data_IF_798002871413
#
_entry.id   IF_798002871413
#
_cell.length_a   1.000
_cell.length_b   1.000
_cell.length_c   1.000
_cell.angle_alpha   90.00
_cell.angle_beta   90.00
_cell.angle_gamma   90.00
#
_symmetry.space_group_name_H-M   'P 1'
#
loop_
_entity.id
_entity.type
_entity.pdbx_description
1 polymer ?
#
# COMPACT_ATOMS: atom_id res chain seq x y z
N UNK A 1 11.99 -11.62 27.40
CA UNK A 1 10.55 -11.24 27.09
C UNK A 1 11.04 -9.62 27.65
N UNK A 2 10.78 -8.92 26.33
CA UNK A 2 10.61 -7.61 26.27
C UNK A 2 9.78 -6.73 27.53
N UNK A 3 10.60 -6.31 28.00
CA UNK A 3 9.98 -5.72 29.52
C UNK A 3 9.07 -4.76 28.65
N UNK A 4 8.39 -4.70 29.02
CA UNK A 4 6.66 -3.99 28.41
C UNK A 4 6.52 -3.51 29.43
N UNK A 5 6.37 -2.31 29.75
CA UNK A 5 5.32 -0.83 30.35
C UNK A 5 3.81 -1.75 30.63
N UNK A 6 3.46 -1.19 31.73
CA UNK A 6 2.26 -1.17 32.08
C UNK A 6 1.12 -0.92 30.70
N UNK A 7 1.26 0.12 30.38
CA UNK A 7 0.48 0.67 29.15
C UNK A 7 0.56 -0.05 27.78
N UNK A 8 1.99 -0.22 27.92
CA UNK A 8 2.29 -1.41 26.64
C UNK A 8 1.58 -2.69 26.39
N UNK A 9 1.65 -3.37 27.95
CA UNK A 9 1.12 -4.51 28.18
C UNK A 9 -0.27 -4.54 28.00
N UNK A 10 -1.23 -3.48 28.61
CA UNK A 10 -2.49 -2.91 28.47
C UNK A 10 -2.52 -3.11 26.63
N UNK A 11 -2.35 -2.46 26.07
CA UNK A 11 -2.02 -2.08 24.16
C UNK A 11 -1.72 -3.80 23.80
N UNK A 12 -0.76 -4.62 24.72
CA UNK A 12 -1.06 -5.68 23.76
C UNK A 12 -2.06 -6.85 24.20
N UNK A 13 -2.45 -6.71 25.28
CA UNK A 13 -3.56 -7.76 26.07
C UNK A 13 -5.42 -7.18 25.58
N UNK A 14 -5.26 -6.09 25.25
CA UNK A 14 -6.49 -5.41 24.73
C UNK A 14 -7.70 -6.50 23.84
N UNK A 15 -8.53 -6.32 24.55
CA UNK A 15 -9.89 -7.49 24.55
C UNK A 15 -10.96 -6.13 23.12
N UNK A 16 -10.78 -5.14 23.24
CA UNK A 16 -12.02 -4.66 22.34
C UNK A 16 -11.77 -5.11 20.88
N UNK A 17 -12.82 -4.93 20.00
CA UNK A 17 -13.15 -4.90 18.45
C UNK A 17 -11.92 -4.33 17.88
N UNK A 18 -12.04 -2.80 18.33
CA UNK A 18 -10.95 -2.18 17.71
C UNK A 18 -10.22 -1.45 18.95
N UNK A 19 -9.31 -1.17 18.60
CA UNK A 19 -8.25 -0.74 19.95
C UNK A 19 -7.40 0.66 18.65
N UNK A 20 -7.47 1.68 19.26
CA UNK A 20 -6.27 2.74 18.87
C UNK A 20 -4.97 3.20 19.68
N UNK A 21 -4.16 3.00 19.08
CA UNK A 21 -3.09 3.23 20.29
C UNK A 21 -2.17 4.68 19.70
N UNK A 22 -2.28 5.40 20.90
CA UNK A 22 -1.53 7.05 20.11
C UNK A 22 -0.44 6.93 20.84
N UNK A 23 0.93 6.85 20.66
CA UNK A 23 1.98 7.33 21.39
C UNK A 23 3.37 8.20 20.56
N UNK A 24 4.06 9.00 20.96
CA UNK A 24 5.20 9.39 20.21
C UNK A 24 6.34 8.53 19.54
N UNK A 25 6.69 9.43 18.66
CA UNK A 25 7.84 8.54 18.57
C UNK A 25 9.11 7.95 19.32
N UNK A 26 9.76 6.77 19.56
CA UNK A 26 10.27 6.38 20.08
C UNK A 26 9.89 4.92 21.20
N UNK A 27 8.23 5.38 21.57
CA UNK A 27 7.68 4.73 22.75
C UNK A 27 7.37 3.66 22.32
N UNK A 28 7.92 3.17 21.57
CA UNK A 28 8.06 1.42 21.24
C UNK A 28 7.28 0.57 20.81
N UNK A 29 6.32 1.83 19.52
CA UNK A 29 5.00 1.49 18.85
C UNK A 29 4.78 -0.12 18.63
N UNK A 30 6.02 -0.28 17.42
CA UNK A 30 6.78 -1.32 17.06
C UNK A 30 6.79 -2.59 18.04
N UNK A 31 7.32 -2.67 19.17
CA UNK A 31 7.68 -3.45 20.44
C UNK A 31 6.04 -3.85 20.36
N UNK A 32 5.31 -3.05 20.70
CA UNK A 32 3.87 -3.47 20.82
C UNK A 32 2.77 -4.62 20.19
N UNK A 33 3.42 -3.96 18.65
CA UNK A 33 3.00 -4.40 17.56
C UNK A 33 2.97 -6.13 17.37
N UNK A 34 4.31 -5.97 17.66
CA UNK A 34 5.06 -7.40 17.49
C UNK A 34 4.73 -8.47 19.01
N UNK A 35 4.52 -7.70 19.61
CA UNK A 35 4.08 -8.64 21.34
C UNK A 35 3.10 -9.15 21.16
N UNK A 36 1.84 -7.77 20.31
CA UNK A 36 0.38 -7.77 20.28
C UNK A 36 0.20 -9.54 19.48
N UNK A 37 1.24 -9.61 18.20
CA UNK A 37 0.66 -10.17 17.12
C UNK A 37 0.96 -11.65 18.23
N UNK A 38 2.06 -11.88 18.73
CA UNK A 38 2.44 -12.84 19.90
C UNK A 38 1.18 -13.41 20.75
N UNK A 39 0.93 -12.51 20.98
CA UNK A 39 0.22 -12.67 22.30
C UNK A 39 -1.41 -13.22 21.61
N UNK A 40 -1.68 -13.00 20.48
CA UNK A 40 -2.56 -13.40 19.66
C UNK A 40 -2.70 -14.71 19.41
N UNK A 41 -1.05 -14.90 18.51
CA UNK A 41 -0.96 -16.26 18.07
C UNK A 41 -0.90 -17.37 19.41
N UNK A 42 0.27 -17.22 20.67
CA UNK A 42 0.53 -17.97 21.51
C UNK A 42 -0.48 -17.97 22.87
N UNK A 43 -1.45 -17.16 22.88
CA UNK A 43 -2.40 -17.07 23.81
C UNK A 43 -3.67 -17.24 24.00
N UNK A 44 -3.99 -16.07 22.60
CA UNK A 44 -4.96 -16.40 22.00
C UNK A 44 -5.93 -17.53 21.04
N UNK A 45 -4.40 -18.42 20.70
CA UNK A 45 -4.63 -19.35 19.51
C UNK A 45 -5.26 -18.68 18.19
N UNK A 46 -4.61 -17.89 18.13
CA UNK A 46 -5.43 -17.66 16.60
C UNK A 46 -4.36 -17.61 15.47
N UNK A 47 -4.77 -18.29 14.65
CA UNK A 47 -3.81 -18.87 13.30
C UNK A 47 -3.41 -17.97 12.73
N UNK A 48 -2.01 -18.03 12.22
CA UNK A 48 -1.31 -16.71 11.73
C UNK A 48 -1.83 -16.46 10.79
N UNK A 49 -2.27 -17.34 9.27
CA UNK A 49 -2.75 -17.18 8.32
C UNK A 49 -4.14 -15.91 8.51
N UNK A 50 -4.94 -15.95 9.87
CA UNK A 50 -5.68 -14.70 9.91
C UNK A 50 -5.26 -13.54 10.55
N UNK A 51 -3.84 -13.22 10.80
CA UNK A 51 -3.19 -12.39 11.00
C UNK A 51 -2.45 -11.09 10.26
N UNK A 52 -3.45 -10.38 10.09
CA UNK A 52 -2.70 -9.72 8.79
C UNK A 52 -1.85 -8.02 9.90
N UNK A 53 -0.75 -7.77 9.06
CA UNK A 53 0.13 -6.44 9.59
C UNK A 53 0.52 -5.72 8.45
N UNK A 54 0.02 -4.58 8.63
CA UNK A 54 -0.22 -3.84 6.98
C UNK A 54 1.02 -1.96 7.68
N UNK A 55 1.73 -2.19 7.13
CA UNK A 55 2.55 -0.79 6.98
C UNK A 55 2.29 -0.08 6.12
N UNK A 56 2.67 1.23 6.01
CA UNK A 56 3.26 2.34 4.69
C UNK A 56 4.02 1.61 3.81
N UNK A 57 5.11 1.18 4.16
CA UNK A 57 6.35 1.09 3.31
C UNK A 57 6.95 -0.73 3.44
N UNK A 58 7.23 -1.11 2.44
CA UNK A 58 7.42 -2.15 2.29
C UNK A 58 8.88 -2.89 3.45
N UNK A 59 9.17 -1.53 3.40
CA UNK A 59 11.02 -2.13 4.11
C UNK A 59 10.09 -1.75 5.34
N UNK A 60 9.77 -0.89 6.05
CA UNK A 60 9.09 -1.19 7.41
C UNK A 60 8.10 -2.84 8.01
N UNK A 61 7.87 -2.72 6.60
CA UNK A 61 7.09 -4.74 6.57
C UNK A 61 8.05 -5.81 6.84
N UNK A 62 8.84 -5.56 6.01
CA UNK A 62 10.14 -6.50 6.13
C UNK A 62 11.18 -6.38 7.25
N UNK A 63 11.44 -5.38 7.77
CA UNK A 63 11.78 -5.03 9.14
C UNK A 63 10.92 -5.48 10.52
N UNK A 64 9.50 -5.31 10.48
CA UNK A 64 9.19 -6.05 11.11
C UNK A 64 8.59 -7.12 11.11
N UNK A 65 8.65 -8.30 9.93
CA UNK A 65 8.56 -9.58 10.04
C UNK A 65 9.85 -10.15 10.42
N UNK A 66 11.00 -9.54 10.05
CA UNK A 66 12.09 -10.04 10.36
C UNK A 66 12.56 -10.34 12.28
N UNK A 67 12.57 -8.65 12.54
CA UNK A 67 11.54 -8.91 14.10
C UNK A 67 10.81 -9.75 14.73
N UNK A 68 9.99 -10.06 13.53
CA UNK A 68 9.04 -11.23 14.46
C UNK A 68 9.52 -12.42 14.51
N UNK A 69 9.99 -13.01 13.41
CA UNK A 69 10.93 -14.36 13.30
C UNK A 69 11.62 -14.60 14.06
N UNK A 70 12.44 -13.55 14.83
CA UNK A 70 13.71 -13.22 15.63
C UNK A 70 12.79 -14.01 17.20
N UNK A 71 11.59 -13.56 17.04
CA UNK A 71 10.67 -13.83 19.04
C UNK A 71 10.47 -14.77 18.50
N UNK A 72 9.70 -15.75 17.63
CA UNK A 72 8.95 -16.06 17.28
C UNK A 72 9.52 -17.26 15.96
N UNK A 73 10.14 -18.22 16.62
CA UNK A 73 10.48 -19.12 15.48
C UNK A 73 9.82 -20.28 15.05
N UNK A 74 8.48 -20.72 16.01
CA UNK A 74 7.65 -21.65 15.48
C UNK A 74 6.80 -21.19 15.07
N UNK A 75 5.86 -22.00 14.12
CA UNK A 75 4.33 -21.99 13.40
C UNK A 75 4.65 -20.75 12.14
N UNK A 76 3.22 -20.70 11.80
CA UNK A 76 2.94 -20.13 10.32
C UNK A 76 2.85 -18.46 11.07
N UNK A 77 3.77 -17.90 9.95
CA UNK A 77 4.02 -16.36 9.74
C UNK A 77 3.06 -15.56 9.76
N UNK A 78 2.15 -14.69 10.18
CA UNK A 78 1.12 -13.84 9.41
C UNK A 78 1.56 -12.88 8.33
N UNK A 79 0.77 -12.56 7.58
CA UNK A 79 1.06 -11.84 6.78
C UNK A 79 1.73 -10.06 7.41
N UNK A 80 2.95 -9.66 6.74
CA UNK A 80 3.09 -8.47 7.02
C UNK A 80 3.37 -8.06 5.45
N UNK A 81 2.92 -6.46 5.14
CA UNK A 81 3.12 -5.88 4.08
C UNK A 81 2.21 -4.28 4.00
N UNK A 82 1.97 -4.20 3.21
CA UNK A 82 1.45 -3.21 2.90
C UNK A 82 0.22 -3.55 2.23
N UNK A 83 -1.14 -2.26 2.21
CA UNK A 83 -2.21 -2.86 1.41
C UNK A 83 -2.10 -2.78 -0.20
N UNK A 84 -1.57 -2.33 -0.88
CA UNK A 84 -1.42 -2.57 -2.42
C UNK A 84 -0.38 -3.84 -2.48
N UNK A 85 0.30 -4.21 -1.04
CA UNK A 85 0.86 -5.38 -1.25
C UNK A 85 -0.14 -6.67 -0.75
N UNK A 86 -1.22 -6.72 -0.16
CA UNK A 86 -2.29 -7.41 0.61
C UNK A 86 -3.16 -7.75 -0.62
N UNK A 87 -3.37 -6.65 -1.73
CA UNK A 87 -4.64 -6.52 -2.35
C UNK A 87 -3.38 -7.35 -3.85
N UNK A 88 -2.37 -6.97 -3.92
CA UNK A 88 -1.88 -7.96 -5.23
C UNK A 88 -2.06 -9.60 -4.68
N UNK A 89 -1.68 -9.39 -3.58
CA UNK A 89 -1.64 -10.85 -3.32
C UNK A 89 -3.15 -11.77 -3.23
N UNK A 90 -4.12 -11.11 -2.49
CA UNK A 90 -5.67 -11.46 -3.04
C UNK A 90 -5.67 -12.11 -4.61
N UNK A 91 -5.76 -10.91 -5.08
CA UNK A 91 -5.81 -10.78 -6.56
C UNK A 91 -5.09 -11.88 -7.06
N UNK A 92 -3.74 -12.09 -6.79
CA UNK A 92 -3.03 -13.53 -7.82
C UNK A 92 -3.69 -14.53 -7.02
N UNK A 93 -4.46 -14.96 -6.04
CA UNK A 93 -5.15 -15.99 -5.89
C UNK A 93 -7.02 -16.27 -6.74
N UNK A 94 -7.07 -15.37 -7.44
CA UNK A 94 -7.63 -15.48 -8.35
C UNK A 94 -7.65 -15.49 -10.07
N UNK A 95 -6.05 -14.84 -10.46
CA UNK A 95 -6.15 -14.46 -11.06
C UNK A 95 -4.67 -15.47 -11.47
N UNK A 96 -4.35 -16.18 -12.51
CA UNK A 96 -2.92 -17.42 -12.77
C UNK A 96 -1.63 -15.88 -12.66
N UNK A 97 -1.93 -14.92 -13.41
CA UNK A 97 -1.22 -13.65 -13.70
C UNK A 97 -1.36 -11.96 -13.58
N UNK A 98 -0.86 -11.18 -12.62
CA UNK A 98 -1.14 -10.32 -12.76
C UNK A 98 0.25 -9.09 -13.03
N UNK A 99 -0.08 -8.28 -14.04
CA UNK A 99 1.26 -7.64 -14.85
C UNK A 99 0.82 -6.24 -14.19
N UNK A 100 1.42 -5.55 -13.58
CA UNK A 100 1.81 -3.88 -13.63
C UNK A 100 2.20 -3.30 -14.41
N UNK A 101 2.09 -2.38 -14.92
CA UNK A 101 1.90 -1.00 -15.92
C UNK A 101 3.80 -0.63 -15.19
N UNK A 102 4.72 -0.47 -15.52
CA UNK A 102 5.53 -0.03 -15.47
C UNK A 102 6.04 1.65 -15.31
N UNK A 103 6.54 2.20 -14.15
CA UNK A 103 6.30 3.61 -14.13
C UNK A 103 7.17 4.20 -15.81
N UNK A 104 7.78 3.66 -16.44
CA UNK A 104 8.80 4.17 -17.58
C UNK A 104 7.37 4.31 -18.51
N UNK A 105 6.91 3.25 -18.89
CA UNK A 105 5.59 3.63 -20.14
C UNK A 105 4.62 4.33 -19.47
N UNK A 106 3.66 4.70 -18.16
CA UNK A 106 3.15 5.17 -17.52
C UNK A 106 3.77 7.13 -18.09
N UNK A 107 5.05 7.49 -18.00
CA UNK A 107 5.71 8.49 -17.92
C UNK A 107 5.98 8.69 -19.43
N UNK A 108 6.32 7.41 -20.35
CA UNK A 108 5.85 7.87 -21.88
C UNK A 108 4.81 8.09 -22.22
N UNK A 109 3.75 7.72 -22.04
CA UNK A 109 2.76 7.97 -22.67
C UNK A 109 2.18 9.09 -22.34
N UNK A 110 2.01 9.40 -21.17
CA UNK A 110 1.84 11.17 -20.11
C UNK A 110 2.76 12.23 -21.47
N UNK A 111 4.05 11.86 -21.58
CA UNK A 111 4.60 12.58 -22.21
C UNK A 111 4.22 12.48 -23.61
N UNK A 112 4.32 11.58 -24.50
CA UNK A 112 3.76 11.76 -25.25
C UNK A 112 2.55 12.87 -25.70
N UNK A 113 1.33 12.35 -24.94
CA UNK A 113 0.30 13.10 -25.34
C UNK A 113 0.29 14.58 -24.96
N UNK A 114 1.25 14.98 -23.78
CA UNK A 114 1.06 16.22 -23.62
C UNK A 114 1.89 16.99 -24.70
N UNK A 115 3.51 16.29 -25.57
CA UNK A 115 3.72 16.89 -26.23
C UNK A 115 3.01 17.26 -27.67
N UNK A 116 1.72 16.90 -27.64
CA UNK A 116 1.09 17.32 -28.95
C UNK A 116 0.55 18.22 -28.56
N UNK A 117 -0.15 18.73 -27.17
CA UNK A 117 -0.31 19.96 -26.48
C UNK A 117 0.27 21.03 -26.24
N UNK A 118 1.83 20.68 -25.68
CA UNK A 118 2.42 21.61 -25.14
C UNK A 118 3.55 21.63 -25.52
N UNK A 119 4.49 23.19 -25.94
CA UNK A 119 6.05 23.23 -26.25
C UNK A 119 6.34 22.40 -25.47
N UNK A 120 6.45 22.47 -24.31
CA UNK A 120 7.66 22.02 -23.03
C UNK A 120 6.78 21.51 -21.89
N UNK A 121 7.32 20.04 -22.23
CA UNK A 121 6.52 19.14 -21.20
C UNK A 121 8.06 18.57 -20.14
N UNK A 122 6.89 19.75 -19.29
CA UNK A 122 8.22 19.27 -17.98
C UNK A 122 8.22 18.27 -16.83
N UNK A 123 8.88 17.21 -16.40
CA UNK A 123 9.02 16.28 -15.75
C UNK A 123 7.60 15.86 -14.18
N UNK A 124 7.33 17.50 -13.61
CA UNK A 124 6.61 17.92 -12.76
C UNK A 124 5.05 17.68 -13.23
N UNK A 125 4.98 18.25 -14.48
CA UNK A 125 3.70 18.31 -15.69
C UNK A 125 3.15 17.22 -15.52
N UNK A 126 3.77 16.10 -16.17
CA UNK A 126 3.71 14.54 -15.72
C UNK A 126 3.57 13.88 -14.97
N UNK A 127 4.16 14.54 -13.78
CA UNK A 127 3.62 13.67 -12.31
C UNK A 127 2.55 14.26 -12.21
N UNK A 128 2.30 15.32 -12.19
CA UNK A 128 1.14 15.71 -11.88
C UNK A 128 -0.34 15.37 -12.22
N UNK A 129 -0.05 15.51 -13.61
CA UNK A 129 -0.82 14.59 -14.19
C UNK A 129 -1.23 12.69 -13.74
N UNK A 130 -0.04 12.20 -13.47
CA UNK A 130 -0.08 10.79 -13.04
C UNK A 130 -0.40 10.72 -11.61
N UNK A 131 -0.77 11.69 -10.56
CA UNK A 131 -0.76 12.22 -9.45
C UNK A 131 -2.61 12.60 -9.82
N UNK A 132 -3.46 13.30 -10.63
CA UNK A 132 -4.33 13.28 -10.97
C UNK A 132 -5.32 12.36 -11.67
N UNK A 133 -4.64 11.75 -11.62
CA UNK A 133 -4.80 9.94 -12.81
C UNK A 133 -5.51 9.11 -11.34
N UNK A 134 -4.52 8.92 -10.58
CA UNK A 134 -4.40 8.10 -9.47
C UNK A 134 -5.58 8.57 -8.43
N UNK A 135 -5.62 10.04 -8.12
CA UNK A 135 -6.91 10.83 -7.59
C UNK A 135 -8.07 10.78 -8.20
N UNK A 136 -8.36 10.25 -9.65
CA UNK A 136 -9.43 10.29 -10.36
C UNK A 136 -10.18 8.86 -10.35
N UNK A 137 -9.03 8.11 -10.24
CA UNK A 137 -9.63 6.49 -9.78
C UNK A 137 -9.86 6.00 -8.23
N UNK A 138 -9.09 6.86 -7.32
CA UNK A 138 -9.29 6.33 -6.04
C UNK A 138 -10.30 7.15 -5.56
N UNK A 139 -10.60 8.16 -5.90
CA UNK A 139 -11.54 9.78 -5.26
C UNK A 139 -12.30 10.32 -5.88
N UNK A 140 -13.94 10.42 -5.68
CA UNK A 140 -14.88 11.30 -6.13
C UNK A 140 -14.39 12.89 -5.69
N UNK A 141 -13.59 13.41 -5.25
CA UNK A 141 -13.32 14.82 -4.74
C UNK A 141 -12.60 15.65 -5.93
N UNK A 142 -12.45 17.02 -6.67
CA UNK A 142 -12.34 17.76 -7.31
C UNK A 142 -10.86 17.51 -7.62
N UNK A 143 -10.45 17.13 -8.91
CA UNK A 143 -9.20 17.46 -9.61
C UNK A 143 -8.46 19.17 -9.44
N UNK A 144 -7.43 18.96 -8.70
CA UNK A 144 -6.61 19.98 -8.50
C UNK A 144 -5.30 20.47 -10.39
N UNK A 145 -6.05 20.49 -11.41
CA UNK A 145 -5.52 20.32 -12.19
C UNK A 145 -4.71 21.44 -12.73
N UNK A 146 -3.52 22.24 -13.29
CA UNK A 146 -2.75 23.21 -14.20
C UNK A 146 -3.42 23.25 -15.17
N UNK A 147 -3.85 22.34 -16.17
CA UNK A 147 -4.00 22.16 -17.61
C UNK A 147 -5.46 22.10 -18.18
N UNK A 148 -6.10 22.39 -18.74
CA UNK A 148 -7.54 22.26 -19.53
C UNK A 148 -7.84 20.90 -19.25
N UNK A 149 -8.65 20.81 -18.81
CA UNK A 149 -9.60 19.30 -18.29
C UNK A 149 -9.55 18.33 -19.49
N UNK A 150 -9.65 19.01 -20.64
CA UNK A 150 -9.83 18.20 -22.07
C UNK A 150 -8.20 17.52 -22.36
N UNK A 151 -7.06 18.31 -21.80
CA UNK A 151 -5.80 17.27 -22.00
C UNK A 151 -5.65 16.61 -21.27
N UNK A 152 -6.33 16.62 -20.01
CA UNK A 152 -6.22 15.72 -18.64
C UNK A 152 -6.99 14.42 -19.23
N UNK A 153 -8.64 14.90 -19.75
CA UNK A 153 -8.95 13.31 -20.39
C UNK A 153 -8.11 12.92 -21.35
N UNK A 154 -7.67 13.36 -22.20
CA UNK A 154 -6.70 12.48 -23.51
C UNK A 154 -5.59 11.71 -22.28
N UNK A 155 -5.02 12.86 -21.93
CA UNK A 155 -4.11 11.92 -20.64
C UNK A 155 -4.63 10.70 -20.29
N UNK A 156 -5.85 10.68 -19.52
CA UNK A 156 -5.94 9.55 -18.91
C UNK A 156 -6.98 8.60 -19.99
N UNK A 157 -7.63 9.05 -20.53
CA UNK A 157 -7.95 8.10 -21.86
C UNK A 157 -6.71 7.23 -22.45
N UNK A 158 -5.73 7.99 -22.96
CA UNK A 158 -4.91 7.40 -23.56
C UNK A 158 -3.89 6.35 -23.17
N UNK A 159 -4.03 6.49 -21.40
CA UNK A 159 -3.43 5.50 -20.12
C UNK A 159 -4.09 4.10 -20.29
N UNK A 160 -5.77 4.45 -20.20
CA UNK A 160 -6.60 3.58 -19.68
C UNK A 160 -6.47 2.78 -20.84
N UNK A 161 -6.34 3.36 -22.32
CA UNK A 161 -6.46 2.49 -23.39
C UNK A 161 -5.04 1.82 -23.51
N UNK A 162 -3.90 1.80 -23.11
CA UNK A 162 -2.44 1.11 -23.40
C UNK A 162 -2.52 0.23 -21.95
N UNK A 163 -3.15 0.28 -21.10
CA UNK A 163 -3.37 -0.43 -19.45
C UNK A 163 -4.04 -1.55 -20.44
N UNK A 164 -5.76 -1.43 -21.01
CA UNK A 164 -6.35 -2.41 -21.77
C UNK A 164 -6.19 -3.09 -22.48
N UNK A 165 -5.18 -2.43 -23.55
CA UNK A 165 -4.61 -3.07 -24.48
C UNK A 165 -3.54 -4.16 -24.01
N UNK A 166 -3.13 -4.07 -23.39
CA UNK A 166 -1.93 -5.25 -22.77
C UNK A 166 -2.47 -5.83 -21.55
N UNK A 167 -3.36 -5.66 -21.37
CA UNK A 167 -3.93 -6.32 -19.80
C UNK A 167 -3.34 -6.16 -18.51
N UNK A 168 -2.79 -4.91 -18.40
CA UNK A 168 -1.89 -4.15 -17.67
C UNK A 168 -2.83 -3.73 -16.26
N UNK A 169 -2.15 -3.80 -15.26
CA UNK A 169 -3.20 -2.94 -14.03
C UNK A 169 -1.97 -1.73 -13.03
N UNK A 170 -2.61 -0.99 -12.86
CA UNK A 170 -1.55 0.05 -12.18
C UNK A 170 -2.22 -0.52 -10.54
N UNK A 171 -1.39 0.57 -9.91
CA UNK A 171 -1.61 0.39 -8.35
C UNK A 171 -2.54 0.73 -7.65
N UNK A 172 -3.65 1.63 -8.68
CA UNK A 172 -4.94 2.03 -7.74
C UNK A 172 -5.86 0.78 -8.59
N UNK A 173 -6.04 0.11 -9.59
CA UNK A 173 -6.90 -0.90 -9.96
C UNK A 173 -6.62 -2.53 -8.77
N UNK A 174 -5.90 -2.03 -7.78
CA UNK A 174 -5.57 -2.99 -6.98
C UNK A 174 -6.62 -2.48 -5.68
N UNK A 175 -7.12 -1.93 -5.46
CA UNK A 175 -7.83 -1.61 -4.75
C UNK A 175 -9.82 -1.61 -5.05
#
# INVERSE_FOLDING_TARGET
MSNLDKYQNEAVRARSKSVLVIAPPGAGKTTVILNRIKYLLEERKVKGIHVIVITFTKAAAENMKSRFKEMHKEGVIPFFGTFHGLFYKILLRNKDEIRLIESKDSYNIIRKVLSSYIEEVSDEKIKEVLNNISRKKVSSKDLEISMTYDIFNKCYEAYETFKNERGLLDFDDLQ
#
